data_IF_001222129065
#
_entry.id   IF_001222129065
#
_cell.length_a   1.000
_cell.length_b   1.000
_cell.length_c   1.000
_cell.angle_alpha   90.00
_cell.angle_beta   90.00
_cell.angle_gamma   90.00
#
_symmetry.space_group_name_H-M   'P 1'
#
loop_
_entity.id
_entity.type
_entity.pdbx_description
1 polymer ?
#
# COMPACT_ATOMS: atom_id res chain seq x y z
N UNK A 1 11.44 -38.94 0.93
CA UNK A 1 12.11 -37.66 2.31
C UNK A 1 12.17 -36.52 2.10
N UNK A 2 10.65 -35.94 1.93
CA UNK A 2 10.80 -34.18 1.79
C UNK A 2 11.82 -33.99 2.88
N UNK A 3 12.80 -32.56 1.81
CA UNK A 3 13.50 -31.98 2.01
C UNK A 3 12.78 -30.77 3.22
N UNK A 4 13.13 -30.74 4.43
CA UNK A 4 12.46 -30.44 5.41
C UNK A 4 13.13 -28.80 5.30
N UNK A 5 13.11 -27.77 5.01
CA UNK A 5 13.35 -26.63 4.62
C UNK A 5 13.14 -26.09 5.62
N UNK A 6 13.71 -25.32 6.82
CA UNK A 6 13.73 -25.11 7.93
C UNK A 6 12.61 -23.47 7.70
N UNK A 7 12.84 -22.87 6.49
CA UNK A 7 12.69 -21.13 6.23
C UNK A 7 11.28 -21.60 5.40
N UNK A 8 10.59 -22.66 4.95
CA UNK A 8 9.03 -23.12 4.22
C UNK A 8 8.11 -22.71 5.62
N UNK A 9 8.48 -23.09 6.95
CA UNK A 9 7.91 -22.97 7.84
C UNK A 9 7.75 -21.49 8.71
N UNK A 10 8.64 -20.26 8.40
CA UNK A 10 8.53 -19.05 9.14
C UNK A 10 7.41 -18.21 8.15
N UNK A 11 7.12 -18.36 7.21
CA UNK A 11 6.26 -17.45 6.48
C UNK A 11 5.16 -17.67 6.61
N UNK A 12 3.81 -16.53 7.22
CA UNK A 12 2.09 -17.02 7.43
C UNK A 12 1.65 -16.88 6.11
N UNK A 13 1.33 -18.07 5.71
CA UNK A 13 0.38 -18.42 4.69
C UNK A 13 -0.86 -17.54 4.40
N UNK A 14 -1.22 -16.69 5.60
CA UNK A 14 -2.24 -15.58 5.14
C UNK A 14 -2.04 -14.41 4.70
N UNK A 15 -0.91 -13.81 4.91
CA UNK A 15 -0.57 -12.35 4.40
C UNK A 15 1.05 -12.50 3.74
N UNK A 16 1.41 -11.66 3.45
CA UNK A 16 2.47 -11.09 2.37
C UNK A 16 2.65 -9.65 2.08
N UNK A 17 3.89 -9.31 2.19
CA UNK A 17 4.47 -7.89 1.59
C UNK A 17 4.22 -7.85 0.02
N UNK A 18 3.81 -7.02 -0.29
CA UNK A 18 4.06 -6.96 -1.87
C UNK A 18 4.65 -5.77 -2.35
N UNK A 19 4.80 -4.71 -1.60
CA UNK A 19 5.81 -3.61 -1.99
C UNK A 19 6.05 -2.90 -0.16
N UNK A 20 7.20 -2.69 -0.16
CA UNK A 20 7.60 -1.77 1.15
C UNK A 20 8.23 -0.82 0.62
N UNK A 21 8.24 0.27 1.75
CA UNK A 21 8.77 1.65 1.35
C UNK A 21 10.26 1.57 2.18
N UNK A 22 10.84 0.63 2.70
CA UNK A 22 11.77 0.41 3.63
C UNK A 22 12.94 1.51 3.29
N UNK A 23 13.43 1.90 2.10
CA UNK A 23 15.09 2.96 1.42
C UNK A 23 14.05 4.29 2.25
N UNK A 24 12.92 4.74 1.69
CA UNK A 24 12.84 6.10 2.39
C UNK A 24 12.49 5.92 3.78
N UNK A 25 12.04 5.16 4.45
CA UNK A 25 11.52 5.24 5.50
C UNK A 25 9.67 5.65 5.80
N UNK A 26 9.32 4.81 4.81
CA UNK A 26 7.78 5.49 4.52
C UNK A 26 7.34 6.29 3.49
N UNK A 27 6.47 6.64 2.81
CA UNK A 27 6.58 7.97 1.63
C UNK A 27 5.39 8.67 1.62
N UNK A 28 5.56 10.17 1.82
CA UNK A 28 4.79 10.97 2.31
C UNK A 28 3.70 10.61 0.51
N UNK A 29 2.63 11.99 0.76
CA UNK A 29 1.69 11.63 -0.13
C UNK A 29 2.19 12.54 -1.34
N UNK A 30 2.77 13.59 -1.29
CA UNK A 30 3.85 14.20 -2.46
C UNK A 30 4.79 13.62 -3.39
N UNK A 31 5.17 12.23 -2.38
CA UNK A 31 6.01 11.15 -3.12
C UNK A 31 5.65 10.09 -4.21
N UNK A 32 3.95 9.67 -3.93
CA UNK A 32 3.43 9.25 -5.00
C UNK A 32 2.38 9.59 -5.90
N UNK A 33 2.29 9.41 -7.05
CA UNK A 33 1.45 9.38 -8.18
C UNK A 33 0.45 8.13 -8.22
N UNK A 34 -0.26 8.39 -9.24
CA UNK A 34 -1.04 7.09 -9.71
C UNK A 34 -1.13 7.31 -10.95
N UNK A 35 -1.35 6.15 -11.53
CA UNK A 35 -1.82 5.90 -13.16
C UNK A 35 -3.67 5.22 -13.16
N UNK A 36 -4.46 5.97 -14.17
CA UNK A 36 -5.21 5.77 -14.24
C UNK A 36 -5.55 4.93 -15.46
N UNK A 37 -6.63 3.56 -15.37
CA UNK A 37 -6.45 3.18 -16.91
C UNK A 37 -8.03 1.93 -16.83
N UNK A 38 -8.43 2.03 -17.55
CA UNK A 38 -9.39 0.86 -17.49
C UNK A 38 -8.80 -0.42 -18.12
N UNK A 39 -7.57 -0.43 -18.57
CA UNK A 39 -6.55 -2.13 -18.90
C UNK A 39 -6.44 -2.41 -17.27
N UNK A 40 -6.60 -1.72 -16.18
CA UNK A 40 -6.04 -1.77 -15.16
C UNK A 40 -7.16 -2.57 -14.24
N UNK A 41 -8.87 -2.35 -15.01
CA UNK A 41 -9.75 -2.87 -14.59
C UNK A 41 -9.75 -4.66 -14.58
N UNK A 42 -10.69 -5.29 -13.84
CA UNK A 42 -10.72 -6.68 -14.03
C UNK A 42 -11.21 -6.98 -15.50
N UNK A 43 -10.43 -8.45 -15.79
CA UNK A 43 -11.01 -8.93 -17.30
C UNK A 43 -12.03 -9.65 -16.52
N UNK A 44 -13.03 -9.45 -17.43
CA UNK A 44 -14.60 -10.34 -17.62
C UNK A 44 -15.39 -10.96 -19.00
N UNK A 45 -15.65 -11.68 -18.37
CA UNK A 45 -16.84 -12.67 -19.80
C UNK A 45 -18.19 -12.57 -19.15
N UNK A 46 -19.11 -13.10 -20.05
CA UNK A 46 -20.51 -13.27 -20.34
C UNK A 46 -20.46 -14.35 -18.91
N UNK A 47 -20.03 -15.49 -18.66
CA UNK A 47 -20.69 -16.47 -17.86
C UNK A 47 -20.08 -15.27 -16.22
N UNK A 48 -18.92 -15.09 -16.84
CA UNK A 48 -18.59 -14.71 -15.07
C UNK A 48 -19.35 -13.39 -14.28
N UNK A 49 -19.99 -12.53 -15.49
CA UNK A 49 -21.09 -11.24 -14.97
C UNK A 49 -22.16 -12.27 -14.74
N UNK A 50 -22.75 -13.43 -14.95
CA UNK A 50 -24.03 -13.87 -15.09
C UNK A 50 -23.60 -14.42 -13.33
N UNK A 51 -22.43 -15.13 -12.70
CA UNK A 51 -22.27 -15.51 -11.99
C UNK A 51 -22.24 -14.54 -10.69
N UNK A 52 -21.45 -13.08 -11.19
CA UNK A 52 -21.36 -12.04 -10.09
C UNK A 52 -22.76 -11.51 -9.64
N UNK A 53 -23.72 -11.09 -10.61
CA UNK A 53 -24.94 -11.13 -10.84
C UNK A 53 -26.05 -12.02 -9.99
N UNK A 54 -25.76 -13.29 -10.09
CA UNK A 54 -26.50 -13.83 -9.77
C UNK A 54 -26.08 -14.46 -7.89
N UNK A 55 -25.24 -14.02 -7.49
CA UNK A 55 -24.83 -14.07 -6.08
C UNK A 55 -24.82 -12.82 -5.36
N UNK A 56 -24.54 -11.65 -6.24
CA UNK A 56 -25.42 -10.39 -5.50
C UNK A 56 -26.88 -10.36 -5.49
N UNK A 57 -27.67 -11.02 -5.97
CA UNK A 57 -29.11 -11.09 -6.05
C UNK A 57 -29.62 -11.55 -5.06
N UNK A 58 -28.86 -12.75 -5.30
CA UNK A 58 -28.95 -13.78 -3.78
C UNK A 58 -28.72 -12.97 -2.62
N UNK A 59 -27.59 -12.32 -2.47
CA UNK A 59 -27.47 -11.46 -1.26
C UNK A 59 -28.58 -10.52 -1.08
N UNK A 60 -28.95 -9.45 -2.03
CA UNK A 60 -30.02 -8.80 -1.85
C UNK A 60 -31.07 -9.15 -1.36
N UNK A 61 -31.16 -10.51 -1.86
CA UNK A 61 -32.72 -11.23 -1.44
C UNK A 61 -32.32 -11.66 0.46
N UNK A 62 -31.76 -11.45 0.95
CA UNK A 62 -31.41 -12.16 2.31
C UNK A 62 -31.17 -10.55 3.18
N UNK A 63 -30.52 -9.44 2.54
CA UNK A 63 -29.98 -8.47 2.97
C UNK A 63 -30.43 -6.99 1.90
N UNK A 64 -31.40 -6.90 1.99
CA UNK A 64 -32.06 -6.41 1.46
C UNK A 64 -31.58 -4.00 1.31
N UNK A 65 -30.68 -4.23 1.99
CA UNK A 65 -30.24 -3.09 3.13
C UNK A 65 -28.81 -2.64 2.00
N UNK A 66 -28.21 -3.65 2.00
CA UNK A 66 -27.19 -3.87 1.12
C UNK A 66 -27.33 -2.80 -0.30
N UNK A 67 -25.84 -1.84 -0.37
CA UNK A 67 -26.04 -1.22 -1.18
C UNK A 67 -24.83 -1.57 -2.17
N UNK A 68 -24.28 -1.11 -3.61
CA UNK A 68 -23.03 -1.51 -4.23
C UNK A 68 -21.98 0.10 -3.69
N UNK A 69 -21.14 0.11 -3.90
CA UNK A 69 -19.88 1.16 -3.58
C UNK A 69 -18.58 0.38 -4.56
N UNK A 70 -18.39 1.80 -5.04
CA UNK A 70 -17.31 1.47 -6.11
C UNK A 70 -16.03 2.17 -5.44
N UNK A 71 -15.11 0.95 -5.65
CA UNK A 71 -13.90 0.99 -5.07
C UNK A 71 -12.61 1.04 -6.21
N UNK A 72 -11.15 1.54 -5.57
CA UNK A 72 -10.11 1.64 -6.39
C UNK A 72 -9.54 0.14 -6.59
N UNK A 73 -8.83 -0.60 -7.32
CA UNK A 73 -8.41 -1.79 -8.02
C UNK A 73 -6.97 -1.69 -8.04
N UNK A 74 -6.11 -2.25 -6.99
CA UNK A 74 -5.17 -2.30 -7.29
C UNK A 74 -4.17 -3.27 -8.68
N UNK A 75 -3.80 -2.93 -9.67
CA UNK A 75 -3.52 -3.87 -10.79
C UNK A 75 -2.06 -4.15 -10.51
N UNK A 76 -0.77 -3.04 -10.03
CA UNK A 76 0.16 -2.92 -10.05
C UNK A 76 1.08 -1.90 -10.09
N UNK A 77 2.48 -1.82 -9.90
CA UNK A 77 3.05 -0.11 -8.88
C UNK A 77 4.57 -0.46 -9.87
N UNK A 78 4.94 1.38 -9.75
CA UNK A 78 6.59 1.16 -9.78
C UNK A 78 7.49 1.87 -8.99
N UNK A 79 8.17 1.50 -9.06
CA UNK A 79 9.08 2.24 -7.68
C UNK A 79 10.44 2.53 -8.87
N UNK A 80 10.78 4.23 -8.34
CA UNK A 80 11.82 4.77 -8.64
C UNK A 80 13.21 3.75 -7.47
N UNK A 81 14.11 3.71 -8.74
CA UNK A 81 15.12 2.87 -8.15
C UNK A 81 16.16 3.95 -7.36
N UNK A 82 16.86 3.27 -6.27
CA UNK A 82 17.45 4.25 -5.73
C UNK A 82 18.70 4.62 -5.77
N UNK A 83 18.85 5.83 -5.99
CA UNK A 83 20.46 6.60 -5.90
C UNK A 83 21.35 5.75 -5.18
N UNK A 84 22.08 5.78 -5.95
CA UNK A 84 23.56 4.99 -4.85
C UNK A 84 24.48 6.23 -4.60
N UNK A 85 24.23 6.35 -2.97
CA UNK A 85 25.58 7.19 -2.34
C UNK A 85 26.47 7.96 -3.29
N UNK A 86 26.36 9.11 -3.11
CA UNK A 86 27.79 9.09 -3.96
C UNK A 86 29.09 9.09 -3.65
N UNK A 87 30.12 7.72 -4.31
CA UNK A 87 31.08 7.40 -4.27
C UNK A 87 32.38 8.86 -4.04
N UNK A 88 32.49 8.38 -3.14
CA UNK A 88 33.53 9.75 -2.28
C UNK A 88 34.76 10.13 -4.00
N UNK A 89 34.53 10.86 -4.81
CA UNK A 89 35.50 11.62 -5.65
C UNK A 89 36.64 11.90 -5.16
N UNK A 90 38.25 10.76 -5.05
CA UNK A 90 39.09 11.01 -4.71
C UNK A 90 39.87 12.23 -5.52
N UNK A 91 40.14 13.53 -4.54
CA UNK A 91 40.97 14.30 -5.31
C UNK A 91 42.14 13.69 -5.66
N UNK A 92 42.42 14.08 -6.56
CA UNK A 92 44.07 14.28 -7.28
C UNK A 92 43.88 15.44 -8.35
N UNK A 93 44.42 16.04 -8.34
CA UNK A 93 45.28 17.55 -9.02
C UNK A 93 45.86 16.78 -9.89
N UNK A 94 45.89 18.00 -11.53
CA UNK A 94 46.35 17.06 -12.59
C UNK A 94 47.77 17.17 -12.96
N UNK A 95 47.95 16.63 -14.22
CA UNK A 95 49.03 16.53 -14.85
C UNK A 95 48.38 16.31 -16.67
N UNK A 96 48.36 17.46 -17.59
CA UNK A 96 48.64 18.20 -18.41
C UNK A 96 49.05 17.16 -20.23
N UNK A 97 48.24 16.49 -20.87
CA UNK A 97 47.76 16.95 -22.11
C UNK A 97 46.76 15.89 -22.63
N UNK A 98 46.09 16.52 -23.49
CA UNK A 98 45.15 15.96 -24.82
C UNK A 98 43.62 16.31 -24.28
N UNK A 99 43.81 17.67 -25.34
CA UNK A 99 42.05 17.76 -25.78
C UNK A 99 41.02 16.33 -26.47
N UNK A 100 40.03 16.59 -25.88
CA UNK A 100 38.85 16.48 -26.62
C UNK A 100 37.26 16.50 -25.54
N UNK A 101 36.40 17.06 -26.66
CA UNK A 101 34.81 17.52 -26.55
C UNK A 101 34.19 16.78 -25.59
N UNK A 102 33.06 17.54 -24.98
CA UNK A 102 31.74 17.30 -24.76
C UNK A 102 30.91 16.72 -24.01
N UNK A 103 30.58 17.26 -23.20
CA UNK A 103 28.85 17.01 -23.24
C UNK A 103 28.26 15.49 -22.11
N UNK A 104 26.77 16.45 -21.00
CA UNK A 104 26.82 15.46 -20.03
C UNK A 104 25.52 14.56 -20.36
N UNK A 105 25.85 13.52 -19.01
CA UNK A 105 24.28 12.80 -19.24
C UNK A 105 23.50 13.28 -18.69
N UNK A 106 22.04 13.18 -19.14
CA UNK A 106 20.79 13.43 -18.27
C UNK A 106 20.84 12.13 -17.71
N UNK A 107 19.95 12.25 -16.23
CA UNK A 107 19.85 11.12 -15.90
C UNK A 107 18.78 10.43 -16.22
N UNK A 108 18.38 9.54 -16.55
CA UNK A 108 17.45 8.60 -16.85
C UNK A 108 17.04 7.66 -15.47
N UNK A 109 16.13 7.98 -14.83
CA UNK A 109 15.82 7.28 -13.78
C UNK A 109 15.21 6.51 -14.16
N UNK A 110 15.98 5.16 -13.91
CA UNK A 110 15.65 3.82 -13.86
C UNK A 110 14.33 3.11 -13.10
N UNK A 111 13.32 2.92 -13.64
CA UNK A 111 12.02 2.27 -12.77
C UNK A 111 12.05 1.03 -12.25
N UNK A 112 11.64 0.06 -11.85
CA UNK A 112 11.04 -0.84 -11.82
C UNK A 112 9.52 -1.33 -11.58
N UNK A 113 8.78 -1.99 -12.78
CA UNK A 113 8.16 -2.47 -12.62
C UNK A 113 7.43 -3.54 -12.29
N UNK A 114 6.65 -3.58 -11.21
CA UNK A 114 6.25 -4.72 -10.24
C UNK A 114 4.81 -5.14 -10.55
N UNK A 115 4.33 -6.31 -11.04
CA UNK A 115 3.09 -6.45 -11.47
C UNK A 115 2.29 -7.69 -9.45
N UNK A 116 0.50 -7.28 -9.64
CA UNK A 116 0.68 -7.66 -8.23
C UNK A 116 0.02 -9.08 -8.48
N UNK A 117 1.36 -10.06 -8.57
CA UNK A 117 1.45 -11.49 -8.72
C UNK A 117 1.57 -12.12 -7.52
N UNK A 118 1.38 -13.58 -7.42
CA UNK A 118 1.11 -14.51 -6.50
C UNK A 118 3.06 -14.81 -6.25
N UNK A 119 3.75 -14.40 -5.47
CA UNK A 119 5.31 -14.73 -5.46
C UNK A 119 5.60 -15.87 -5.29
N UNK A 120 5.42 -17.15 -5.88
CA UNK A 120 6.18 -17.95 -5.51
C UNK A 120 7.65 -17.53 -5.86
N UNK A 121 8.66 -17.80 -4.10
CA UNK A 121 10.07 -17.33 -4.24
C UNK A 121 10.99 -18.35 -5.14
N UNK A 122 11.73 -18.05 -6.29
CA UNK A 122 13.03 -18.08 -6.70
C UNK A 122 13.35 -17.60 -7.84
N UNK A 123 14.09 -16.01 -7.75
CA UNK A 123 15.16 -16.18 -9.07
C UNK A 123 15.46 -14.82 -8.39
N UNK A 124 17.25 -14.57 -8.35
CA UNK A 124 18.03 -13.75 -7.76
C UNK A 124 18.39 -13.23 -9.34
N UNK A 125 17.87 -11.81 -9.82
CA UNK A 125 17.96 -11.20 -10.95
C UNK A 125 19.82 -10.99 -11.45
N UNK A 126 20.22 -11.88 -11.37
CA UNK A 126 21.79 -11.22 -11.96
C UNK A 126 21.38 -11.73 -13.72
N UNK A 127 21.75 -10.69 -14.23
CA UNK A 127 22.13 -10.52 -16.05
C UNK A 127 20.48 -10.56 -17.40
N UNK A 128 20.94 -9.34 -18.05
CA UNK A 128 21.66 -9.39 -19.56
C UNK A 128 21.27 -8.20 -19.85
N UNK A 129 21.81 -7.75 -20.44
CA UNK A 129 21.51 -6.55 -21.28
C UNK A 129 21.81 -6.89 -22.94
N UNK A 130 20.61 -6.32 -23.94
CA UNK A 130 20.93 -6.58 -25.10
C UNK A 130 20.32 -5.16 -26.17
N UNK A 131 20.80 -4.15 -26.39
CA UNK A 131 20.51 -3.02 -27.37
C UNK A 131 19.47 -2.96 -27.95
N UNK A 132 18.57 -2.32 -28.47
CA UNK A 132 18.27 -2.00 -30.10
C UNK A 132 17.91 0.03 -29.83
N UNK A 133 18.78 0.34 -30.96
CA UNK A 133 18.68 2.12 -30.70
C UNK A 133 17.72 2.41 -31.88
N UNK A 134 17.22 3.41 -31.90
CA UNK A 134 17.42 5.00 -33.22
C UNK A 134 15.68 5.60 -33.58
N UNK A 135 15.38 6.82 -33.62
CA UNK A 135 15.94 7.90 -34.14
C UNK A 135 15.09 9.01 -33.49
N UNK A 136 15.90 10.04 -33.07
CA UNK A 136 15.62 11.10 -32.75
C UNK A 136 14.64 12.10 -33.55
N UNK A 137 14.19 13.56 -33.07
CA UNK A 137 14.04 14.55 -33.70
C UNK A 137 13.40 15.50 -32.45
N UNK A 138 14.08 16.23 -31.94
CA UNK A 138 14.16 17.67 -30.95
C UNK A 138 13.84 18.89 -31.53
N UNK A 139 13.61 19.66 -31.20
CA UNK A 139 13.73 21.69 -30.91
C UNK A 139 13.34 21.71 -29.55
N UNK A 140 14.12 22.92 -29.08
CA UNK A 140 14.03 23.65 -28.09
C UNK A 140 13.37 24.66 -27.72
N UNK A 141 12.88 25.19 -26.76
CA UNK A 141 12.68 26.55 -26.24
C UNK A 141 12.21 26.93 -24.88
N UNK A 142 13.04 28.13 -24.40
CA UNK A 142 13.48 28.68 -23.19
C UNK A 142 12.88 28.57 -21.84
N UNK A 143 13.14 28.07 -20.42
CA UNK A 143 13.04 28.80 -19.72
C UNK A 143 12.06 29.65 -19.16
N UNK A 144 10.97 29.47 -18.12
CA UNK A 144 10.75 30.47 -17.12
C UNK A 144 10.77 30.04 -15.68
N UNK A 145 11.48 30.09 -14.46
CA UNK A 145 11.47 29.18 -13.40
C UNK A 145 10.18 29.55 -12.48
N UNK A 146 9.70 28.48 -12.58
CA UNK A 146 8.98 28.45 -11.18
C UNK A 146 9.36 27.30 -10.11
N UNK A 147 9.46 27.97 -9.29
CA UNK A 147 10.37 26.93 -7.73
C UNK A 147 8.86 26.63 -6.93
N UNK A 148 8.37 25.64 -7.69
CA UNK A 148 7.55 24.45 -6.95
C UNK A 148 8.87 23.30 -6.10
N UNK A 149 8.88 23.32 -5.29
CA UNK A 149 9.73 22.07 -4.71
C UNK A 149 9.11 21.13 -5.10
N UNK A 150 9.81 20.69 -5.96
CA UNK A 150 9.50 19.41 -7.36
C UNK A 150 10.12 17.99 -6.03
N UNK A 151 9.21 18.18 -5.42
CA UNK A 151 8.58 16.35 -4.79
C UNK A 151 9.08 14.93 -5.50
N UNK A 152 10.37 14.41 -5.42
CA UNK A 152 10.79 13.38 -6.80
C UNK A 152 9.49 12.68 -6.44
N UNK A 153 8.83 11.98 -7.25
CA UNK A 153 7.63 10.74 -7.66
C UNK A 153 8.68 9.51 -7.37
N UNK A 154 8.78 8.83 -5.91
CA UNK A 154 9.14 7.83 -5.88
C UNK A 154 7.88 6.22 -5.91
N UNK A 155 6.70 6.42 -5.95
CA UNK A 155 6.06 5.37 -6.39
C UNK A 155 5.07 5.87 -7.45
N UNK A 156 4.91 4.98 -8.17
CA UNK A 156 3.40 5.23 -9.40
C UNK A 156 2.56 3.76 -9.10
N UNK A 157 1.04 4.17 -8.64
CA UNK A 157 0.57 3.09 -8.37
C UNK A 157 -0.36 2.86 -9.68
N UNK A 158 -0.34 1.60 -9.98
CA UNK A 158 -1.55 1.73 -11.33
C UNK A 158 -2.73 1.26 -10.91
N UNK A 159 -3.85 1.98 -11.21
CA UNK A 159 -5.37 1.58 -10.78
C UNK A 159 -6.32 1.30 -11.64
N UNK A 160 -7.38 0.93 -11.52
CA UNK A 160 -8.27 0.24 -12.07
C UNK A 160 -9.55 0.69 -10.91
N UNK A 161 -10.86 0.61 -11.58
CA UNK A 161 -12.13 0.38 -10.67
C UNK A 161 -12.71 -0.69 -10.94
N UNK A 162 -13.34 -1.08 -9.23
CA UNK A 162 -14.19 -2.70 -9.14
C UNK A 162 -14.91 -1.81 -8.52
N UNK A 163 -15.74 -2.49 -7.44
CA UNK A 163 -16.92 -2.25 -6.74
C UNK A 163 -17.05 -3.47 -5.51
N UNK A 164 -17.94 -3.57 -4.60
CA UNK A 164 -18.08 -4.56 -3.55
C UNK A 164 -19.14 -5.57 -4.32
N UNK A 165 -19.94 -5.07 -5.24
CA UNK A 165 -20.68 -6.72 -5.82
C UNK A 165 -19.67 -7.25 -6.40
N UNK A 166 -18.62 -7.58 -7.15
CA UNK A 166 -17.67 -7.96 -7.98
C UNK A 166 -17.13 -8.27 -6.98
N UNK A 167 -16.46 -7.98 -5.86
CA UNK A 167 -15.09 -8.46 -4.37
C UNK A 167 -16.57 -9.91 -4.12
N UNK A 168 -17.63 -9.34 -4.02
CA UNK A 168 -18.31 -10.54 -3.30
C UNK A 168 -18.24 -11.68 -4.58
N UNK A 169 -18.27 -11.34 -5.87
CA UNK A 169 -18.66 -12.39 -6.81
C UNK A 169 -17.60 -12.98 -7.05
N UNK A 170 -16.24 -12.34 -6.84
CA UNK A 170 -15.05 -12.79 -7.32
C UNK A 170 -14.25 -13.22 -5.81
N UNK A 171 -13.43 -12.23 -4.90
CA UNK A 171 -12.99 -12.96 -4.24
C UNK A 171 -13.10 -13.62 -2.71
N UNK A 172 -14.60 -12.91 -2.90
CA UNK A 172 -15.24 -14.22 -1.77
C UNK A 172 -16.41 -14.75 -2.24
N UNK A 173 -16.14 -15.06 -3.20
CA UNK A 173 -16.43 -16.29 -4.49
C UNK A 173 -16.05 -17.73 -3.98
N UNK A 174 -16.94 -18.76 -3.15
CA UNK A 174 -16.40 -19.88 -3.29
C UNK A 174 -15.87 -20.59 -4.53
N UNK A 175 -15.66 -20.00 -5.95
CA UNK A 175 -15.03 -20.38 -7.17
C UNK A 175 -14.28 -19.63 -7.57
N UNK A 176 -13.35 -19.12 -6.31
CA UNK A 176 -11.78 -18.10 -6.19
C UNK A 176 -10.84 -19.03 -7.01
N UNK A 177 -10.44 -20.58 -6.96
CA UNK A 177 -9.26 -21.27 -6.89
C UNK A 177 -9.52 -21.15 -8.58
N UNK A 178 -11.07 -21.49 -9.23
CA UNK A 178 -11.45 -21.69 -10.39
C UNK A 178 -11.21 -20.39 -10.99
N UNK A 179 -11.58 -19.35 -10.68
CA UNK A 179 -10.98 -17.92 -11.28
C UNK A 179 -9.64 -18.18 -11.56
N UNK A 180 -8.88 -18.04 -10.47
CA UNK A 180 -7.48 -17.71 -10.44
C UNK A 180 -6.45 -18.50 -11.92
N UNK A 181 -7.12 -20.17 -11.39
CA UNK A 181 -7.11 -21.01 -12.62
C UNK A 181 -7.17 -20.76 -14.02
N UNK A 182 -8.32 -20.19 -14.49
CA UNK A 182 -8.58 -19.59 -15.37
C UNK A 182 -8.14 -17.70 -16.00
N UNK A 183 -7.71 -17.25 -14.86
CA UNK A 183 -6.80 -16.07 -15.19
C UNK A 183 -5.74 -16.28 -15.33
N UNK A 184 -5.08 -17.44 -14.98
CA UNK A 184 -4.03 -17.78 -15.68
C UNK A 184 -3.85 -18.91 -16.78
N UNK A 185 -4.56 -19.42 -17.74
CA UNK A 185 -4.80 -19.49 -18.35
C UNK A 185 -5.28 -18.87 -19.91
N UNK A 186 -5.99 -17.77 -19.58
CA UNK A 186 -6.77 -17.25 -20.39
C UNK A 186 -6.17 -15.61 -20.63
N UNK A 187 -5.29 -15.22 -19.90
CA UNK A 187 -4.83 -14.16 -19.53
C UNK A 187 -3.26 -13.94 -19.20
N UNK A 188 -2.77 -15.20 -18.75
CA UNK A 188 -1.24 -15.13 -18.03
C UNK A 188 -1.31 -14.49 -17.02
N UNK A 189 -2.57 -14.87 -16.14
CA UNK A 189 -2.08 -12.89 -14.94
C UNK A 189 -3.78 -14.20 -13.88
N UNK A 190 -3.10 -14.59 -12.93
CA UNK A 190 -4.14 -15.71 -11.98
C UNK A 190 -4.81 -14.24 -11.27
N UNK A 191 -4.53 -13.13 -11.37
CA UNK A 191 -5.81 -12.51 -10.67
C UNK A 191 -6.36 -11.42 -11.73
N UNK A 192 -6.76 -11.19 -12.79
CA UNK A 192 -6.79 -10.93 -14.27
C UNK A 192 -8.73 -10.87 -13.97
N UNK A 193 -8.81 -12.37 -13.71
CA UNK A 193 -10.29 -12.00 -13.09
C UNK A 193 -10.81 -11.82 -11.66
N UNK A 194 -9.95 -11.24 -10.83
CA UNK A 194 -10.47 -10.94 -9.11
C UNK A 194 -10.56 -9.23 -9.24
N UNK A 195 -11.84 -9.23 -8.69
CA UNK A 195 -11.33 -7.61 -7.99
C UNK A 195 -11.06 -6.59 -7.30
N UNK A 196 -10.19 -7.35 -6.85
CA UNK A 196 -9.08 -7.13 -5.84
C UNK A 196 -9.15 -5.44 -5.74
N UNK A 197 -10.20 -5.37 -4.50
CA UNK A 197 -10.66 -3.89 -4.43
C UNK A 197 -8.99 -3.43 -3.04
N UNK A 198 -8.51 -2.14 -2.99
CA UNK A 198 -7.63 -1.55 -2.51
C UNK A 198 -7.85 -1.06 -1.31
N UNK A 199 -8.02 -1.70 0.01
CA UNK A 199 -7.84 -1.22 1.33
C UNK A 199 -7.01 -0.14 1.65
N UNK A 200 -7.27 0.47 3.03
CA UNK A 200 -6.41 1.07 3.50
C UNK A 200 -6.23 0.62 5.04
N UNK A 201 -4.92 0.61 5.45
CA UNK A 201 -4.57 0.47 7.45
C UNK A 201 -4.00 1.30 7.92
N UNK A 202 -3.97 1.76 9.09
CA UNK A 202 -3.15 2.54 10.02
C UNK A 202 -2.41 1.98 10.95
N UNK A 203 -0.90 1.89 11.42
CA UNK A 203 -0.16 1.48 12.58
C UNK A 203 -0.04 2.75 12.92
N UNK A 204 -1.45 3.33 13.98
CA UNK A 204 -1.77 4.26 14.59
C UNK A 204 -0.83 4.27 16.26
N UNK A 205 0.35 5.32 15.91
CA UNK A 205 1.16 5.18 17.43
C UNK A 205 0.46 6.26 18.04
N UNK A 206 0.37 6.27 19.36
CA UNK A 206 -0.08 7.45 20.35
C UNK A 206 1.10 8.17 20.94
N UNK A 207 0.90 9.05 21.62
CA UNK A 207 1.79 10.17 21.82
C UNK A 207 3.21 9.65 23.39
N UNK A 208 2.57 8.37 23.81
CA UNK A 208 2.46 7.36 24.84
C UNK A 208 3.62 6.41 24.42
N UNK A 209 3.55 6.18 23.28
CA UNK A 209 4.59 4.88 22.61
C UNK A 209 3.59 3.69 22.30
N UNK A 210 1.86 4.01 22.37
CA UNK A 210 1.52 2.55 22.21
C UNK A 210 0.87 2.47 20.88
N UNK A 211 0.71 1.30 19.87
CA UNK A 211 -0.10 1.22 18.52
C UNK A 211 -1.17 0.67 19.26
N UNK A 212 -2.05 1.13 18.56
CA UNK A 212 -3.61 1.15 18.87
C UNK A 212 -4.19 0.12 17.68
N UNK A 213 -4.84 -0.89 18.49
CA UNK A 213 -5.69 -1.90 17.79
C UNK A 213 -7.00 -1.94 18.11
N UNK A 214 -7.99 -2.77 17.28
CA UNK A 214 -9.52 -2.78 17.71
C UNK A 214 -10.01 -4.25 17.75
N UNK A 215 -10.76 -4.40 18.52
CA UNK A 215 -11.23 -5.45 18.31
C UNK A 215 -12.66 -5.80 17.44
N UNK A 216 -12.62 -6.35 16.17
CA UNK A 216 -13.83 -6.49 15.27
C UNK A 216 -14.84 -7.01 15.66
N UNK A 217 -16.12 -6.57 15.64
CA UNK A 217 -17.41 -7.47 16.50
C UNK A 217 -17.79 -9.00 15.62
N UNK A 218 -18.25 -9.48 16.22
CA UNK A 218 -18.73 -10.92 15.97
C UNK A 218 -19.81 -10.50 15.12
N UNK A 219 -20.56 -9.74 14.42
CA UNK A 219 -21.53 -9.27 13.77
C UNK A 219 -21.14 -8.71 12.15
N UNK A 220 -19.21 -8.26 12.08
CA UNK A 220 -18.73 -8.22 10.82
C UNK A 220 -18.42 -9.54 9.71
N UNK A 221 -18.84 -8.96 8.68
CA UNK A 221 -18.83 -10.05 7.30
C UNK A 221 -17.43 -11.05 7.68
N UNK A 222 -16.42 -10.21 7.51
CA UNK A 222 -15.05 -10.62 7.38
C UNK A 222 -14.59 -10.77 9.00
N UNK A 223 -13.51 -11.58 9.19
CA UNK A 223 -12.69 -11.23 9.97
C UNK A 223 -13.22 -11.01 11.63
N UNK A 224 -14.64 -11.56 12.10
CA UNK A 224 -15.26 -10.93 13.59
C UNK A 224 -14.60 -11.57 14.41
N UNK A 225 -14.50 -10.72 15.37
CA UNK A 225 -13.66 -10.82 16.72
C UNK A 225 -12.13 -11.25 16.80
N UNK A 226 -11.52 -10.85 15.25
CA UNK A 226 -10.04 -10.61 15.56
C UNK A 226 -9.93 -9.41 15.67
N UNK A 227 -8.34 -9.31 16.21
CA UNK A 227 -7.32 -8.23 16.30
C UNK A 227 -7.64 -7.23 15.09
N UNK A 228 -8.06 -5.88 14.60
CA UNK A 228 -7.64 -5.09 13.30
C UNK A 228 -6.75 -4.01 13.86
N UNK A 229 -6.15 -3.34 12.96
CA UNK A 229 -5.95 -1.73 12.90
C UNK A 229 -6.93 -0.97 12.81
N UNK A 230 -6.53 0.49 12.56
CA UNK A 230 -7.86 1.28 12.04
C UNK A 230 -7.96 1.22 10.75
N UNK A 231 -8.57 1.56 9.74
CA UNK A 231 -8.62 0.97 8.18
C UNK A 231 -10.49 1.02 7.47
N UNK A 232 -10.14 0.53 6.00
CA UNK A 232 -11.11 0.46 5.35
C UNK A 232 -10.80 0.53 4.06
N UNK A 233 -11.80 1.42 3.22
CA UNK A 233 -11.62 1.06 1.52
C UNK A 233 -11.51 2.58 1.46
N UNK A 234 -10.82 3.16 0.45
CA UNK A 234 -10.99 4.40 -0.11
C UNK A 234 -11.98 4.62 -1.21
N UNK A 235 -13.11 5.62 -1.33
CA UNK A 235 -13.80 5.97 -1.92
C UNK A 235 -13.69 6.31 -3.29
N UNK A 236 -13.73 5.74 -4.95
CA UNK A 236 -13.83 6.86 -6.02
C UNK A 236 -14.57 8.29 -5.90
N UNK A 237 -15.84 7.77 -4.94
CA UNK A 237 -17.11 8.70 -5.00
C UNK A 237 -16.52 9.93 -4.25
N UNK A 238 -15.86 9.89 -3.14
CA UNK A 238 -15.37 11.27 -2.74
C UNK A 238 -14.44 11.99 -3.22
N UNK A 239 -13.62 11.04 -4.33
CA UNK A 239 -12.84 11.73 -5.34
C UNK A 239 -13.66 13.03 -6.15
N UNK A 240 -15.04 12.08 -6.83
CA UNK A 240 -15.87 12.93 -7.59
C UNK A 240 -16.68 14.24 -6.78
N UNK A 241 -16.78 13.72 -5.27
CA UNK A 241 -17.19 15.15 -4.65
C UNK A 241 -16.37 16.16 -4.77
N UNK A 242 -15.33 15.93 -4.23
CA UNK A 242 -13.91 17.20 -4.27
C UNK A 242 -13.82 17.69 -5.25
N UNK A 243 -14.64 16.93 -6.81
CA UNK A 243 -14.58 17.36 -8.20
C UNK A 243 -15.81 18.94 -8.17
N UNK A 244 -16.67 18.38 -7.02
CA UNK A 244 -18.13 19.30 -7.23
C UNK A 244 -19.00 18.49 -7.86
N UNK A 245 -18.86 17.33 -8.33
CA UNK A 245 -19.50 16.14 -8.91
C UNK A 245 -21.27 15.24 -8.47
N UNK A 246 -21.99 15.48 -7.85
CA UNK A 246 -23.09 14.23 -7.74
C UNK A 246 -22.92 13.29 -8.43
N UNK A 247 -22.34 12.10 -8.24
CA UNK A 247 -22.57 10.94 -9.22
C UNK A 247 -23.08 9.93 -8.50
N UNK A 248 -23.95 9.39 -8.81
CA UNK A 248 -24.29 7.82 -8.29
C UNK A 248 -23.21 6.89 -8.58
N UNK A 249 -23.14 5.78 -8.14
CA UNK A 249 -22.22 4.97 -7.81
C UNK A 249 -21.81 4.17 -9.12
N UNK A 250 -22.89 3.66 -10.19
CA UNK A 250 -22.86 3.30 -11.21
C UNK A 250 -22.37 4.42 -12.71
N UNK A 251 -22.17 5.73 -12.53
CA UNK A 251 -21.61 6.66 -13.04
C UNK A 251 -20.24 6.59 -12.68
N UNK A 252 -19.71 6.88 -11.92
CA UNK A 252 -18.58 6.45 -11.69
C UNK A 252 -17.36 6.07 -12.23
N UNK A 253 -16.61 6.36 -13.35
CA UNK A 253 -15.76 5.97 -14.45
C UNK A 253 -14.42 6.43 -14.12
N UNK A 254 -13.40 5.39 -14.80
CA UNK A 254 -12.17 5.86 -14.65
C UNK A 254 -11.42 7.29 -15.18
N UNK A 255 -12.12 7.61 -16.40
CA UNK A 255 -12.32 8.63 -16.84
C UNK A 255 -12.50 10.06 -16.05
N UNK A 256 -13.31 9.90 -15.37
CA UNK A 256 -13.59 11.08 -14.28
C UNK A 256 -12.50 10.73 -13.54
N UNK A 257 -11.56 9.88 -12.89
CA UNK A 257 -10.87 9.82 -11.51
C UNK A 257 -9.19 10.22 -12.52
N UNK A 258 -8.71 9.80 -13.90
CA UNK A 258 -8.02 10.80 -14.73
C UNK A 258 -7.96 12.12 -14.49
N UNK A 259 -9.50 12.93 -14.57
CA UNK A 259 -9.17 14.47 -14.33
C UNK A 259 -8.23 15.19 -13.23
N UNK A 260 -8.34 14.37 -12.10
CA UNK A 260 -7.44 14.96 -10.72
C UNK A 260 -6.92 13.20 -10.55
N UNK A 261 -5.69 13.04 -10.73
CA UNK A 261 -5.13 11.54 -10.20
C UNK A 261 -4.47 12.05 -9.22
N UNK A 262 -4.09 13.59 -9.16
CA UNK A 262 -3.85 14.06 -7.49
C UNK A 262 -4.82 13.97 -5.82
N UNK A 263 -5.84 14.09 -6.48
CA UNK A 263 -7.35 14.31 -5.43
C UNK A 263 -7.34 12.63 -5.43
N UNK A 264 -6.89 11.64 -5.74
CA UNK A 264 -7.35 10.66 -6.11
C UNK A 264 -6.18 9.85 -5.03
N UNK A 265 -4.77 10.75 -4.92
CA UNK A 265 -3.72 10.03 -4.29
C UNK A 265 -3.97 10.67 -2.94
N UNK A 266 -4.49 11.73 -2.29
CA UNK A 266 -5.17 12.39 -1.61
C UNK A 266 -6.45 11.61 -0.67
N UNK A 267 -7.16 11.06 -1.07
CA UNK A 267 -8.20 10.01 -1.13
C UNK A 267 -7.71 8.59 -0.72
N UNK A 268 -6.99 8.35 -1.28
CA UNK A 268 -5.61 7.22 -0.42
C UNK A 268 -5.18 7.30 0.90
N UNK A 269 -4.73 8.89 1.03
CA UNK A 269 -3.91 9.07 2.21
C UNK A 269 -4.66 9.73 3.21
N UNK A 270 -5.99 10.78 2.60
CA UNK A 270 -6.82 10.89 3.61
C UNK A 270 -7.87 10.33 4.59
N UNK A 271 -8.46 9.47 3.65
CA UNK A 271 -8.91 8.38 3.85
C UNK A 271 -8.99 7.41 5.37
N UNK A 272 -7.43 7.08 5.22
CA UNK A 272 -7.05 6.55 6.57
C UNK A 272 -7.20 7.35 7.92
N UNK A 273 -7.06 8.72 7.79
CA UNK A 273 -7.19 9.54 9.05
C UNK A 273 -9.20 9.53 8.62
N UNK A 274 -9.77 9.48 7.91
CA UNK A 274 -11.17 9.63 8.09
C UNK A 274 -11.74 7.94 9.11
N UNK A 275 -10.90 7.23 8.46
CA UNK A 275 -11.25 6.19 9.10
C UNK A 275 -10.86 5.73 10.44
N UNK A 276 -10.00 6.28 11.04
CA UNK A 276 -9.46 6.32 12.31
C UNK A 276 -9.88 7.36 13.06
N UNK A 277 -10.93 8.17 12.24
CA UNK A 277 -11.49 9.34 13.15
C UNK A 277 -13.15 8.64 13.15
N UNK A 278 -13.81 7.70 11.97
CA UNK A 278 -15.03 7.52 12.47
C UNK A 278 -14.97 6.22 13.30
N UNK A 279 -14.05 5.20 12.96
CA UNK A 279 -13.90 4.16 14.24
C UNK A 279 -13.39 4.15 15.53
N UNK A 280 -12.59 5.09 15.65
CA UNK A 280 -11.19 5.43 16.96
C UNK A 280 -11.96 6.85 17.73
N UNK A 281 -13.12 7.24 17.13
CA UNK A 281 -13.16 9.11 16.66
C UNK A 281 -12.17 9.54 17.27
N UNK A 282 -10.91 9.77 16.91
CA UNK A 282 -9.70 10.53 17.41
C UNK A 282 -9.99 11.68 16.50
N UNK A 283 -9.71 12.70 16.60
CA UNK A 283 -9.81 14.43 15.71
C UNK A 283 -8.85 14.12 14.90
N UNK A 284 -9.02 14.70 13.66
CA UNK A 284 -7.93 14.80 12.63
C UNK A 284 -7.37 15.85 12.66
N UNK A 285 -7.26 16.41 14.13
CA UNK A 285 -6.55 17.98 14.41
C UNK A 285 -5.39 17.13 15.68
N UNK A 286 -5.58 15.79 15.56
CA UNK A 286 -4.82 15.00 16.37
C UNK A 286 -3.97 14.01 16.14
N UNK A 287 -4.07 13.87 14.87
CA UNK A 287 -3.52 13.13 13.89
C UNK A 287 -2.53 13.76 12.66
N UNK A 288 -0.95 12.93 13.02
CA UNK A 288 -0.04 13.57 11.73
C UNK A 288 -0.33 12.79 10.89
N UNK A 289 0.59 13.46 9.35
CA UNK A 289 0.13 13.23 8.11
C UNK A 289 0.84 11.87 8.18
N UNK A 290 -0.47 11.18 7.32
CA UNK A 290 -0.07 9.80 7.05
C UNK A 290 1.40 9.14 6.01
N UNK A 291 2.04 8.11 6.94
CA UNK A 291 3.11 7.51 6.03
C UNK A 291 3.04 6.21 5.22
N UNK A 292 2.56 6.05 4.31
CA UNK A 292 2.56 5.04 3.42
C UNK A 292 3.90 4.41 3.68
N UNK A 293 3.97 3.21 4.42
CA UNK A 293 5.02 1.96 4.53
C UNK A 293 5.21 0.92 3.67
N UNK A 294 3.61 0.72 2.75
CA UNK A 294 4.11 -0.15 1.73
C UNK A 294 2.16 -1.00 1.46
N UNK A 295 2.69 -2.15 0.69
CA UNK A 295 1.29 -2.77 0.44
C UNK A 295 1.57 -4.19 1.02
N UNK A 296 0.16 -4.65 1.26
CA UNK A 296 0.36 -6.07 1.85
C UNK A 296 -0.95 -6.57 1.39
N UNK A 297 -0.64 -7.94 1.43
CA UNK A 297 -1.72 -9.04 0.71
C UNK A 297 -2.80 -9.68 1.71
N UNK A 298 -4.16 -10.36 1.21
CA UNK A 298 -4.74 -10.68 2.05
C UNK A 298 -4.91 -12.13 1.31
N UNK A 299 -3.87 -13.26 1.91
CA UNK A 299 -4.40 -14.15 1.23
C UNK A 299 -5.75 -15.20 1.46
N UNK A 300 -6.39 -14.86 2.97
CA UNK A 300 -7.61 -15.59 2.97
C UNK A 300 -8.81 -15.16 2.41
N UNK A 301 -8.39 -13.58 1.75
CA UNK A 301 -9.54 -13.06 1.03
C UNK A 301 -9.02 -13.42 -0.75
N UNK A 302 -8.34 -14.15 -1.29
CA UNK A 302 -7.68 -14.25 -2.51
C UNK A 302 -6.59 -13.07 -2.80
N UNK A 303 -5.51 -12.68 -2.04
CA UNK A 303 -4.97 -12.02 -2.39
C UNK A 303 -5.05 -10.18 -2.02
N UNK A 304 -6.35 -9.92 -1.46
CA UNK A 304 -6.57 -8.46 -1.71
C UNK A 304 -6.02 -7.80 -1.09
N UNK A 305 -5.27 -6.94 -1.66
CA UNK A 305 -4.15 -5.74 -1.29
C UNK A 305 -4.34 -4.54 -0.61
N UNK A 306 -3.81 -4.21 0.39
CA UNK A 306 -3.97 -3.03 1.50
C UNK A 306 -2.90 -2.10 1.48
N UNK A 307 -3.07 -0.63 1.39
CA UNK A 307 -2.04 0.00 1.14
C UNK A 307 -1.72 0.32 3.03
N UNK A 308 -1.10 0.34 3.73
CA UNK A 308 -0.36 0.35 5.08
C UNK A 308 -0.01 1.45 5.38
N UNK A 309 -0.49 1.85 6.15
CA UNK A 309 0.33 3.72 6.41
C UNK A 309 0.59 3.40 7.91
N UNK A 310 1.81 4.46 8.31
CA UNK A 310 1.88 4.92 9.66
C UNK A 310 1.14 6.32 10.00
N UNK A 311 0.42 6.72 10.76
CA UNK A 311 -0.29 7.99 11.44
C UNK A 311 0.79 8.17 13.23
N UNK A 312 1.00 9.10 13.06
CA UNK A 312 1.00 9.51 14.07
C UNK A 312 0.03 10.07 15.32
N UNK A 313 -0.20 10.35 16.51
CA UNK A 313 -1.18 10.57 17.73
C UNK A 313 -0.39 11.29 18.04
N UNK A 314 -0.88 12.36 18.39
CA UNK A 314 -0.87 13.65 19.25
C UNK A 314 -1.63 13.41 21.11
N UNK A 315 -2.36 12.28 20.88
CA UNK A 315 -2.91 11.84 22.36
C UNK A 315 -2.40 11.00 22.90
N UNK A 316 -2.58 10.52 23.88
CA UNK A 316 -2.03 9.48 25.10
C UNK A 316 -3.46 8.06 24.80
N UNK A 317 -2.76 7.34 25.34
CA UNK A 317 -3.47 5.57 24.81
C UNK A 317 -4.88 5.99 26.16
N UNK A 318 -4.39 6.70 27.09
CA UNK A 318 -6.13 7.12 28.14
C UNK A 318 -6.63 8.08 27.28
N UNK A 319 -6.47 9.10 27.10
CA UNK A 319 -7.28 10.20 26.28
C UNK A 319 -7.74 9.36 24.74
N UNK A 320 -7.03 8.34 24.29
CA UNK A 320 -7.73 7.89 22.76
C UNK A 320 -8.53 6.57 23.28
N UNK A 321 -9.01 5.88 24.49
CA UNK A 321 -9.43 4.81 25.29
C UNK A 321 -10.73 5.69 25.90
N UNK A 322 -10.31 7.17 25.73
CA UNK A 322 -11.58 7.98 26.54
C UNK A 322 -12.50 7.93 25.22
N UNK A 323 -12.08 8.55 23.95
CA UNK A 323 -12.66 9.28 23.19
C UNK A 323 -12.98 7.78 22.17
N UNK A 324 -12.46 6.82 22.28
CA UNK A 324 -13.45 5.24 21.57
C UNK A 324 -14.61 5.07 22.33
N UNK A 325 -14.96 4.91 23.49
CA UNK A 325 -15.86 4.36 24.14
C UNK A 325 -16.92 5.85 24.46
N UNK A 326 -16.90 7.28 23.81
CA UNK A 326 -17.62 8.12 23.84
C UNK A 326 -18.61 8.22 22.65
N UNK A 327 -17.82 7.06 21.29
CA UNK A 327 -18.50 6.64 20.33
C UNK A 327 -17.81 7.48 18.97
N UNK A 328 -17.55 7.25 17.63
CA UNK A 328 -17.63 7.01 16.18
C UNK A 328 -18.84 7.48 15.77
N UNK A 329 -18.66 7.72 14.30
CA UNK A 329 -19.90 7.34 13.65
C UNK A 329 -20.09 6.08 13.20
N UNK A 330 -18.75 5.19 13.31
CA UNK A 330 -18.87 3.91 13.43
C UNK A 330 -18.57 2.29 14.11
N UNK A 331 -18.54 3.46 15.42
CA UNK A 331 -18.79 2.63 16.55
C UNK A 331 -19.24 1.32 17.03
N UNK A 332 -19.73 0.38 15.97
CA UNK A 332 -20.51 -0.50 16.20
C UNK A 332 -19.75 -1.72 15.12
N UNK A 333 -18.50 -1.08 14.62
CA UNK A 333 -17.69 -1.88 13.75
C UNK A 333 -16.44 -2.88 14.52
N UNK A 334 -16.18 -2.21 15.70
CA UNK A 334 -15.45 -2.97 16.45
C UNK A 334 -16.04 -2.95 18.06
N UNK A 335 -15.56 -3.66 19.01
CA UNK A 335 -15.86 -4.15 20.11
C UNK A 335 -15.57 -3.72 21.45
N UNK A 336 -14.09 -3.24 21.24
CA UNK A 336 -13.24 -2.82 22.02
C UNK A 336 -11.66 -2.49 21.44
N UNK A 337 -11.24 -1.30 22.02
CA UNK A 337 -10.05 -0.61 21.86
C UNK A 337 -8.29 -1.05 22.85
N UNK A 338 -7.55 -1.80 22.13
CA UNK A 338 -6.33 -2.16 22.50
C UNK A 338 -5.12 -1.74 22.35
N UNK A 339 -4.57 -1.78 22.80
CA UNK A 339 -3.20 -0.85 23.57
C UNK A 339 -1.75 -1.81 23.25
N UNK A 340 -0.79 -1.77 22.18
CA UNK A 340 0.23 -2.76 22.41
C UNK A 340 1.50 -1.08 22.43
N UNK A 341 2.61 -1.53 23.24
CA UNK A 341 3.66 -0.55 22.93
C UNK A 341 4.12 -0.90 21.63
N UNK A 342 5.06 -0.01 21.15
CA UNK A 342 5.74 -0.08 19.79
C UNK A 342 6.41 -0.86 19.61
N UNK A 343 7.65 -1.16 21.13
CA UNK A 343 8.32 -2.02 21.17
C UNK A 343 8.24 -3.75 20.87
N UNK A 344 6.48 -3.75 21.87
CA UNK A 344 5.92 -5.50 21.49
C UNK A 344 5.69 -5.70 20.40
N UNK A 345 4.70 -4.88 19.14
CA UNK A 345 4.61 -4.75 17.96
C UNK A 345 5.79 -4.85 17.41
N UNK A 346 6.82 -4.32 17.49
CA UNK A 346 8.08 -4.38 16.72
C UNK A 346 8.54 -6.10 16.97
N UNK A 347 8.50 -7.00 18.26
CA UNK A 347 8.81 -8.43 18.34
C UNK A 347 7.49 -8.91 18.13
N UNK A 348 6.62 -8.82 17.87
CA UNK A 348 5.85 -9.93 17.54
C UNK A 348 6.10 -10.70 15.78
N UNK A 349 5.63 -11.83 16.50
CA UNK A 349 5.91 -12.94 15.58
C UNK A 349 4.87 -13.97 15.57
N UNK A 350 4.76 -15.17 14.61
CA UNK A 350 4.05 -16.26 14.39
C UNK A 350 3.73 -16.80 15.82
N UNK A 351 5.04 -16.91 17.04
CA UNK A 351 5.31 -17.62 18.15
C UNK A 351 4.53 -16.91 19.24
N UNK A 352 3.69 -15.34 18.41
CA UNK A 352 3.48 -14.88 19.61
C UNK A 352 1.81 -14.85 20.02
N UNK A 353 1.09 -15.30 20.95
CA UNK A 353 -0.54 -15.50 21.21
C UNK A 353 -1.47 -14.79 20.75
N UNK A 354 -0.90 -13.34 20.65
CA UNK A 354 -1.54 -12.47 19.76
C UNK A 354 -1.68 -12.55 18.40
N UNK A 355 -0.26 -13.15 17.87
CA UNK A 355 -0.46 -13.04 16.45
C UNK A 355 -1.55 -13.94 15.56
N UNK A 356 -1.84 -14.99 16.39
CA UNK A 356 -2.83 -15.92 16.18
C UNK A 356 -4.26 -15.14 16.27
N UNK A 357 -4.34 -14.51 16.95
CA UNK A 357 -5.63 -13.35 16.96
C UNK A 357 -5.83 -12.08 16.21
N UNK A 358 -4.74 -12.29 15.06
CA UNK A 358 -4.57 -10.77 14.25
C UNK A 358 -5.02 -11.45 12.91
N UNK A 359 -6.05 -10.09 12.39
CA UNK A 359 -6.67 -10.87 10.81
C UNK A 359 -5.64 -10.36 9.80
N UNK A 360 -5.69 -10.50 9.12
CA UNK A 360 -4.76 -10.88 8.17
C UNK A 360 -3.90 -9.31 7.21
N UNK A 361 -5.16 -8.51 7.23
CA UNK A 361 -4.59 -7.10 7.11
C UNK A 361 -4.03 -6.13 8.34
N UNK A 362 -4.21 -6.35 9.56
CA UNK A 362 -3.26 -5.94 10.58
C UNK A 362 -2.10 -6.57 10.92
N UNK A 363 -2.11 -8.01 10.28
CA UNK A 363 -0.20 -9.05 10.25
C UNK A 363 0.66 -8.04 9.27
N UNK A 364 -0.29 -7.87 8.03
CA UNK A 364 0.61 -7.01 7.11
C UNK A 364 1.42 -5.71 7.59
N UNK A 365 0.38 -4.76 8.29
CA UNK A 365 0.42 -3.90 8.93
C UNK A 365 1.86 -3.70 10.07
N UNK A 366 1.75 -4.59 10.97
CA UNK A 366 2.50 -5.12 11.66
C UNK A 366 4.52 -5.61 10.98
N UNK A 367 4.06 -6.59 9.69
CA UNK A 367 5.38 -6.77 9.47
C UNK A 367 5.87 -5.51 8.47
N UNK A 368 5.19 -4.72 8.14
CA UNK A 368 5.66 -3.59 6.95
C UNK A 368 6.12 -2.64 7.84
N UNK A 369 5.60 -2.52 9.15
CA UNK A 369 5.95 -1.59 10.31
C UNK A 369 7.44 -1.58 11.05
N UNK A 370 7.60 -3.25 11.74
CA UNK A 370 8.77 -3.83 11.58
C UNK A 370 9.79 -3.59 10.30
N UNK A 371 9.52 -3.75 9.15
CA UNK A 371 10.40 -3.34 8.03
C UNK A 371 11.03 -1.96 8.07
N UNK A 372 9.79 -1.20 7.68
CA UNK A 372 9.74 -0.04 7.68
C UNK A 372 10.35 1.31 9.02
N UNK A 373 10.07 1.05 10.02
CA UNK A 373 10.57 2.04 11.02
C UNK A 373 10.24 2.96 10.78
N UNK A 374 8.99 4.10 10.69
CA UNK A 374 8.74 5.54 9.83
C UNK A 374 8.91 5.82 11.74
N UNK A 375 9.01 5.36 12.57
CA UNK A 375 8.67 6.36 13.78
C UNK A 375 10.07 6.68 14.71
N UNK A 376 11.63 6.20 13.83
CA UNK A 376 12.43 6.63 14.16
C UNK A 376 13.65 7.57 13.36
N UNK A 377 13.99 8.58 14.07
CA UNK A 377 15.19 9.86 13.78
C UNK A 377 15.86 9.02 12.68
N UNK A 378 16.16 9.83 11.96
CA UNK A 378 16.88 9.65 11.25
C UNK A 378 18.71 9.85 11.58
N UNK A 379 18.85 8.32 12.44
CA UNK A 379 20.45 8.49 12.34
C UNK A 379 21.65 9.33 11.16
N UNK A 380 22.00 10.13 11.57
CA UNK A 380 22.94 11.11 10.80
C UNK A 380 23.71 10.29 11.40
N UNK A 381 24.90 9.30 9.99
CA UNK A 381 26.04 8.76 9.55
C UNK A 381 26.79 9.73 10.39
N UNK A 382 26.83 10.46 11.17
CA UNK A 382 28.46 10.72 11.99
C UNK A 382 29.57 10.12 11.19
N UNK A 383 30.17 10.50 10.19
CA UNK A 383 31.70 9.71 9.78
C UNK A 383 32.44 10.30 10.90
N UNK A 384 32.42 10.41 11.97
CA UNK A 384 33.30 10.42 13.46
C UNK A 384 33.84 9.50 13.94
N UNK A 385 33.70 8.31 14.49
CA UNK A 385 33.48 7.31 15.35
C UNK A 385 34.20 6.16 14.12
N UNK A 386 35.05 6.21 13.17
CA UNK A 386 36.42 5.30 12.83
C UNK A 386 38.01 6.01 12.90
N UNK A 387 38.09 6.52 14.32
CA UNK A 387 39.33 6.92 14.27
C UNK A 387 39.76 7.11 15.88
N UNK A 388 39.92 5.79 16.73
CA UNK A 388 40.55 5.83 18.15
C UNK A 388 40.08 4.04 17.90
N UNK A 389 41.08 3.53 18.03
CA UNK A 389 41.50 2.18 18.66
C UNK A 389 42.84 2.19 18.12
N UNK A 390 43.68 2.69 19.47
CA UNK A 390 45.51 2.44 19.30
C UNK A 390 45.92 1.29 19.38
N UNK A 391 46.49 0.68 19.57
CA UNK A 391 46.85 -0.87 20.40
C UNK A 391 47.61 -0.15 21.56
N UNK A 392 47.84 -1.43 22.59
CA UNK A 392 48.56 -1.34 23.40
C UNK A 392 50.08 -1.98 22.97
N UNK A 393 51.07 -1.98 23.42
CA UNK A 393 52.32 -1.96 23.39
C UNK A 393 52.98 -3.54 23.72
#
# INVERSE_FOLDING_TARGET
>A
METNDPQRNMMDPEVSVLLHCTHWRGLLETQVQVELSERFNRQTDLHLERHINEVWAERLSKEPWLFNGAKFRLHSFSLASPKHPPHTQSFHVPLLHGSEDRLGHGDAQHRVDVRNGCINQTESAEGVVQKTVDILSQEPKSAAADHHSDSETLLVLRLGLTCYKDYLGTNWSCQVAELRRRGEEDFDEPLALLAQPLGVGAVLCTDDGQVVLIRRSQKVAEAGGLLDIPGGHPEPKVVCGRLGQEVREEQISVVMMQQRPDAVVSELFSSVCAEIRDEVNIPLSSLGAPVLMGVALNHTSAGRPSAEFYVSCSLRSDEVRHLYWEGGAEANESTDVVFLSSAEVLQMNRSSPLWSEMCPSAKGAVLLYQMVRPDRPHRRVDTKDQLNTTCPS
#
